data_IF_378680156511
#
_entry.id   IF_378680156511
#
_cell.length_a   1.000
_cell.length_b   1.000
_cell.length_c   1.000
_cell.angle_alpha   90.00
_cell.angle_beta   90.00
_cell.angle_gamma   90.00
#
_symmetry.space_group_name_H-M   'P 1'
#
loop_
_entity.id
_entity.type
_entity.pdbx_description
1 polymer ?
#
# COMPACT_ATOMS: atom_id res chain seq x y z
N UNK A 1 18.84 24.27 -68.45
CA UNK A 1 18.84 23.53 -67.59
C UNK A 1 19.90 22.88 -67.08
N UNK A 2 20.24 22.74 -66.09
CA UNK A 2 21.43 22.12 -65.33
C UNK A 2 20.91 22.20 -63.86
N UNK A 3 20.55 21.94 -62.83
CA UNK A 3 20.65 22.12 -61.25
C UNK A 3 20.49 20.66 -61.12
N UNK A 4 21.24 19.98 -60.64
CA UNK A 4 21.15 18.79 -59.75
C UNK A 4 21.89 18.99 -58.49
N UNK A 5 20.81 19.12 -57.50
CA UNK A 5 21.13 19.49 -56.25
C UNK A 5 20.52 18.62 -55.54
N UNK A 6 21.08 17.40 -55.47
CA UNK A 6 21.02 16.15 -54.62
C UNK A 6 20.89 16.14 -53.26
N UNK A 7 20.41 16.63 -52.75
CA UNK A 7 20.52 17.39 -51.05
C UNK A 7 19.74 15.25 -49.98
N UNK A 8 21.05 14.68 -50.14
CA UNK A 8 20.65 13.53 -48.94
C UNK A 8 20.39 14.18 -48.18
N UNK A 9 19.16 14.36 -47.46
CA UNK A 9 18.69 14.22 -46.31
C UNK A 9 19.04 12.31 -45.49
N UNK A 10 20.09 12.59 -45.08
CA UNK A 10 20.23 11.26 -44.32
C UNK A 10 19.92 11.97 -42.43
N UNK A 11 18.40 12.14 -42.57
CA UNK A 11 18.79 12.30 -40.81
C UNK A 11 17.73 10.96 -40.45
N UNK A 12 18.42 10.06 -40.60
CA UNK A 12 18.45 8.51 -39.98
C UNK A 12 17.41 8.57 -39.13
N UNK A 13 16.61 8.64 -39.05
CA UNK A 13 15.80 8.27 -37.83
C UNK A 13 16.20 7.40 -36.68
N UNK A 14 16.78 8.33 -35.79
CA UNK A 14 16.95 7.99 -34.45
C UNK A 14 15.39 8.37 -33.91
N UNK A 15 14.67 7.50 -34.43
CA UNK A 15 13.50 6.65 -33.39
C UNK A 15 14.02 6.55 -32.44
N UNK A 16 14.15 7.24 -31.58
CA UNK A 16 14.49 6.47 -29.89
C UNK A 16 13.03 6.10 -29.89
N UNK A 17 12.88 4.55 -30.20
CA UNK A 17 11.53 3.42 -29.82
C UNK A 17 11.52 3.89 -27.77
N UNK A 18 11.05 5.46 -27.51
CA UNK A 18 10.98 5.17 -26.24
C UNK A 18 9.90 3.58 -26.13
N UNK A 19 10.31 2.65 -25.93
CA UNK A 19 9.77 1.59 -25.24
C UNK A 19 9.55 2.40 -24.19
N UNK A 20 7.97 2.81 -23.79
CA UNK A 20 7.75 2.93 -22.72
C UNK A 20 7.51 1.71 -22.16
N UNK A 21 8.85 0.56 -21.27
CA UNK A 21 8.67 0.31 -20.54
C UNK A 21 7.00 -0.05 -19.96
N UNK A 22 6.02 -0.93 -20.65
CA UNK A 22 5.23 -1.10 -19.73
C UNK A 22 5.72 -1.67 -18.10
N UNK A 23 5.79 -0.94 -17.58
CA UNK A 23 6.50 -1.37 -16.19
C UNK A 23 4.64 -2.29 -15.96
N UNK A 24 5.02 -3.72 -15.78
CA UNK A 24 4.34 -5.08 -15.50
C UNK A 24 4.53 -5.12 -14.05
N UNK A 25 3.71 -3.89 -13.13
CA UNK A 25 3.83 -3.68 -11.68
C UNK A 25 2.92 -5.33 -11.21
N UNK A 26 3.97 -5.91 -10.40
CA UNK A 26 3.48 -7.17 -9.95
C UNK A 26 2.76 -6.08 -8.95
N UNK A 27 2.20 -5.67 -8.16
CA UNK A 27 1.45 -5.43 -7.10
C UNK A 27 0.64 -4.35 -7.77
N UNK A 28 -1.08 -4.27 -7.77
CA UNK A 28 -1.52 -3.06 -7.87
C UNK A 28 -1.60 -2.01 -7.28
N UNK A 29 -1.86 -0.94 -7.63
CA UNK A 29 -1.52 0.29 -6.86
C UNK A 29 -2.02 0.29 -5.77
N UNK A 30 -1.65 1.13 -4.75
CA UNK A 30 -2.06 0.67 -3.42
C UNK A 30 -2.98 1.85 -3.61
N UNK A 31 -2.88 2.50 -4.22
CA UNK A 31 -4.33 3.88 -3.81
C UNK A 31 -5.98 3.09 -3.89
N UNK A 32 -5.45 2.01 -5.43
CA UNK A 32 -6.88 1.67 -5.31
C UNK A 32 -7.52 0.73 -4.33
N UNK A 33 -6.54 0.18 -3.15
CA UNK A 33 -7.27 -0.48 -2.15
C UNK A 33 -8.13 1.10 -1.23
N UNK A 34 -8.44 1.42 -1.42
CA UNK A 34 -9.07 2.59 -0.47
C UNK A 34 -9.65 3.39 -0.99
N UNK A 35 -10.88 3.67 -0.70
CA UNK A 35 -11.83 4.79 -1.05
C UNK A 35 -11.58 6.25 -0.58
N UNK A 36 -10.87 6.31 0.39
CA UNK A 36 -10.34 7.38 0.92
C UNK A 36 -9.55 8.27 0.40
N UNK A 37 -9.33 8.39 -0.58
CA UNK A 37 -7.78 8.79 -1.94
C UNK A 37 -6.96 9.68 -1.51
N UNK A 38 -8.02 10.68 -1.25
CA UNK A 38 -8.08 12.12 -1.17
C UNK A 38 -7.64 12.81 0.52
N UNK A 39 -7.62 11.72 0.89
CA UNK A 39 -7.33 12.13 2.11
C UNK A 39 -5.28 11.68 2.49
N UNK A 40 -4.52 10.81 1.71
CA UNK A 40 -3.50 10.45 1.71
C UNK A 40 -2.27 11.46 1.06
N UNK A 41 -1.29 11.69 1.24
CA UNK A 41 -0.43 12.44 0.41
C UNK A 41 0.63 11.24 -0.36
N UNK A 42 -0.44 11.18 -1.66
CA UNK A 42 0.25 10.10 -2.98
C UNK A 42 0.85 9.87 -3.32
N UNK A 43 1.77 9.59 -4.24
CA UNK A 43 2.66 10.65 -4.95
C UNK A 43 3.24 9.09 -6.04
N UNK A 44 3.67 8.94 -7.15
CA UNK A 44 3.79 8.07 -7.97
C UNK A 44 5.22 8.70 -8.55
N UNK A 45 6.00 7.29 -8.18
CA UNK A 45 7.52 7.75 -8.76
C UNK A 45 7.77 6.85 -10.33
N UNK A 46 8.77 7.31 -10.35
CA UNK A 46 9.37 5.94 -11.35
C UNK A 46 9.47 4.74 -11.49
N UNK A 47 8.84 4.31 -12.47
CA UNK A 47 8.68 2.70 -12.68
C UNK A 47 7.49 2.64 -11.32
N UNK A 48 7.29 1.48 -10.54
CA UNK A 48 6.36 0.61 -10.13
C UNK A 48 6.50 1.15 -8.53
N UNK A 49 7.29 1.77 -8.43
CA UNK A 49 7.30 2.70 -6.73
C UNK A 49 6.23 4.26 -7.04
N UNK A 50 6.00 4.22 -5.39
CA UNK A 50 4.72 5.45 -4.74
C UNK A 50 5.25 5.33 -3.95
N UNK A 51 5.03 6.44 -3.02
CA UNK A 51 4.85 7.03 -1.49
C UNK A 51 3.35 7.54 -1.30
N UNK A 52 2.89 6.83 -0.11
CA UNK A 52 1.72 6.90 -0.07
C UNK A 52 1.75 7.17 1.74
N UNK A 53 1.38 8.26 2.27
CA UNK A 53 1.59 8.88 3.61
C UNK A 53 0.46 9.61 3.80
N UNK A 54 0.47 9.21 5.22
CA UNK A 54 -0.80 9.20 6.15
C UNK A 54 -0.51 10.70 6.39
N UNK A 55 -1.20 11.89 6.78
CA UNK A 55 -1.00 13.05 7.72
C UNK A 55 -1.32 12.60 9.10
N UNK A 56 -0.57 13.90 9.73
CA UNK A 56 -0.84 13.90 11.01
C UNK A 56 -2.51 13.58 11.52
N UNK A 57 -2.57 13.56 12.57
CA UNK A 57 -4.19 13.18 12.76
C UNK A 57 -5.29 12.60 12.21
N UNK A 58 -4.72 12.01 10.98
CA UNK A 58 -5.18 10.65 10.57
C UNK A 58 -5.06 9.33 11.02
N UNK A 59 -6.48 9.27 11.51
CA UNK A 59 -6.92 7.49 11.78
C UNK A 59 -6.67 6.90 10.92
N UNK A 60 -5.25 5.82 10.39
CA UNK A 60 -5.72 4.92 9.03
C UNK A 60 -5.06 3.58 9.89
N UNK A 61 -6.36 2.49 8.96
CA UNK A 61 -6.20 0.99 9.35
C UNK A 61 -5.96 0.48 8.16
N UNK A 62 -5.15 -0.40 8.15
CA UNK A 62 -5.19 -2.01 7.29
C UNK A 62 -6.28 -2.71 7.69
N UNK A 63 -6.98 -2.99 6.60
CA UNK A 63 -8.17 -3.51 6.95
C UNK A 63 -7.51 -5.62 6.41
N UNK A 64 -7.83 -6.20 6.90
CA UNK A 64 -7.27 -7.74 6.43
C UNK A 64 -8.43 -8.15 7.37
N UNK A 65 -8.55 -9.78 7.15
CA UNK A 65 -9.15 -10.82 7.11
C UNK A 65 -7.95 -12.42 7.58
N UNK A 66 -9.05 -12.55 9.12
CA UNK A 66 -8.37 -13.94 9.39
C UNK A 66 -7.88 -15.21 8.65
N UNK A 67 -8.92 -15.55 8.02
CA UNK A 67 -9.00 -16.39 6.82
C UNK A 67 -8.09 -16.15 5.44
N UNK A 68 -7.11 -15.14 5.50
CA UNK A 68 -6.12 -14.36 4.60
C UNK A 68 -4.73 -13.84 5.33
N UNK A 69 -4.93 -14.60 6.80
CA UNK A 69 -3.59 -14.26 7.55
C UNK A 69 -2.78 -15.28 8.15
N UNK A 70 -1.70 -14.85 8.37
CA UNK A 70 -1.19 -15.80 9.59
C UNK A 70 -0.88 -15.72 10.72
N UNK A 71 -1.90 -14.74 11.21
CA UNK A 71 -2.39 -14.15 12.88
C UNK A 71 -3.73 -14.85 12.93
N UNK A 72 -3.90 -14.93 14.03
CA UNK A 72 -5.71 -15.52 14.73
C UNK A 72 -5.68 -15.29 15.86
N UNK A 73 -7.08 -15.22 16.60
CA UNK A 73 -7.70 -14.97 17.73
C UNK A 73 -8.51 -15.34 18.00
N UNK A 74 -8.12 -16.82 18.39
CA UNK A 74 -9.54 -18.08 19.03
C UNK A 74 -11.02 -17.61 19.73
N UNK A 75 -10.90 -16.37 20.05
CA UNK A 75 -11.69 -15.69 20.65
C UNK A 75 -12.89 -14.67 19.61
N UNK A 76 -12.33 -14.22 18.63
CA UNK A 76 -12.82 -13.94 17.46
C UNK A 76 -14.01 -14.28 16.99
N UNK A 77 -15.14 -13.20 16.97
CA UNK A 77 -16.40 -13.66 16.23
C UNK A 77 -16.89 -13.54 14.79
N UNK A 78 -15.89 -12.62 14.09
CA UNK A 78 -15.83 -12.36 12.86
C UNK A 78 -14.64 -12.64 12.20
N UNK A 79 -14.57 -12.80 10.93
CA UNK A 79 -12.92 -12.83 10.27
C UNK A 79 -12.45 -11.93 9.64
N UNK A 80 -12.19 -10.46 10.15
CA UNK A 80 -12.31 -9.14 9.84
C UNK A 80 -11.07 -8.54 10.97
N UNK A 81 -10.41 -7.57 10.91
CA UNK A 81 -9.87 -7.06 11.94
C UNK A 81 -9.02 -6.06 11.44
N UNK A 82 -8.78 -4.69 11.81
CA UNK A 82 -8.09 -3.64 11.93
C UNK A 82 -6.71 -3.49 12.35
N UNK A 83 -5.84 -2.81 11.41
CA UNK A 83 -4.49 -2.72 12.20
C UNK A 83 -4.22 -0.84 12.18
N UNK A 84 -4.82 -0.99 13.22
CA UNK A 84 -4.07 0.81 13.51
C UNK A 84 -2.85 1.33 13.41
N UNK A 85 -2.97 2.91 13.03
CA UNK A 85 -1.85 3.48 13.38
C UNK A 85 -1.79 4.36 14.96
N UNK A 86 -2.69 4.19 15.40
CA UNK A 86 -2.65 4.75 17.01
C UNK A 86 -3.33 3.65 17.77
N UNK A 87 -2.84 4.11 19.56
CA UNK A 87 -4.15 3.60 20.33
C UNK A 87 -5.63 4.66 20.50
N UNK A 88 -6.50 4.40 21.40
CA UNK A 88 -7.30 4.93 21.84
C UNK A 88 -6.95 6.29 22.10
N UNK A 89 -7.59 7.49 21.47
CA UNK A 89 -6.82 8.69 22.53
C UNK A 89 -5.60 9.51 22.54
N UNK A 90 -4.81 8.52 21.66
CA UNK A 90 -3.13 9.08 20.95
C UNK A 90 -3.29 9.90 19.59
N UNK A 91 -2.79 10.86 19.72
CA UNK A 91 -2.48 11.53 19.11
C UNK A 91 -1.99 10.70 17.44
N UNK A 92 -2.19 11.12 16.38
CA UNK A 92 -1.02 10.21 15.13
C UNK A 92 -0.69 11.21 14.74
N UNK A 93 0.97 10.73 14.72
CA UNK A 93 1.79 11.55 13.79
C UNK A 93 1.23 11.11 12.14
N UNK A 94 2.13 12.55 11.63
CA UNK A 94 2.35 11.65 10.45
C UNK A 94 2.98 10.18 9.89
N UNK A 95 2.47 9.54 8.93
CA UNK A 95 3.24 8.04 8.79
C UNK A 95 3.08 7.49 7.41
N UNK A 96 4.14 7.12 7.16
CA UNK A 96 4.26 6.07 5.94
C UNK A 96 4.08 4.62 5.83
N UNK A 97 3.45 4.81 5.29
CA UNK A 97 2.31 3.83 5.22
C UNK A 97 2.89 2.05 4.88
N UNK A 98 3.78 2.23 3.80
CA UNK A 98 4.57 1.43 3.35
C UNK A 98 5.36 0.47 4.72
N UNK A 99 6.26 2.23 5.27
CA UNK A 99 7.16 1.33 6.85
C UNK A 99 6.69 1.16 7.29
N UNK A 100 5.99 2.12 8.33
CA UNK A 100 4.52 1.67 9.14
C UNK A 100 3.95 0.22 9.50
N UNK A 101 3.20 -0.15 8.44
CA UNK A 101 2.37 -1.07 8.69
C UNK A 101 3.38 -2.50 8.02
N UNK A 102 4.53 -2.24 7.21
CA UNK A 102 5.37 -3.04 6.87
C UNK A 102 4.98 -3.81 5.58
N UNK A 103 4.40 -2.80 4.51
CA UNK A 103 3.57 -3.58 3.92
C UNK A 103 5.05 -3.96 2.58
N UNK A 104 4.45 -5.36 2.11
CA UNK A 104 5.25 -6.02 1.39
C UNK A 104 4.04 -6.37 0.02
N UNK A 105 4.66 -6.59 -1.25
CA UNK A 105 4.25 -7.08 -2.50
C UNK A 105 4.47 -8.67 -2.61
N UNK A 106 3.93 -9.64 -2.52
CA UNK A 106 4.20 -10.52 -2.78
C UNK A 106 2.99 -11.27 -4.23
N UNK A 107 3.14 -11.68 -4.85
CA UNK A 107 1.72 -12.51 -6.07
C UNK A 107 0.65 -11.85 -5.82
N UNK A 108 1.25 -11.27 -6.43
CA UNK A 108 0.16 -9.50 -6.94
C UNK A 108 -0.63 -8.96 -6.02
N UNK A 109 -0.12 -9.22 -4.89
CA UNK A 109 -0.59 -9.12 -3.42
C UNK A 109 0.15 -7.89 -2.48
N UNK A 110 -0.79 -7.43 -1.59
CA UNK A 110 -0.09 -6.25 -1.00
C UNK A 110 -0.21 -7.08 0.40
N UNK A 111 0.85 -7.04 1.30
CA UNK A 111 0.82 -7.81 2.47
C UNK A 111 1.15 -6.69 3.77
N UNK A 112 0.54 -6.73 4.71
CA UNK A 112 1.36 -5.97 6.16
C UNK A 112 1.87 -6.85 6.96
N UNK A 113 2.91 -6.81 7.10
CA UNK A 113 3.91 -7.18 8.22
C UNK A 113 4.45 -6.84 9.56
N UNK A 114 4.03 -5.40 9.93
CA UNK A 114 4.16 -4.79 11.16
C UNK A 114 2.72 -4.74 11.93
N UNK A 115 2.75 -4.90 12.85
CA UNK A 115 1.77 -4.31 14.06
C UNK A 115 2.28 -3.16 15.05
N UNK A 116 2.35 -2.14 14.84
CA UNK A 116 2.94 -1.25 15.75
C UNK A 116 2.35 -0.56 16.25
N UNK A 117 0.75 -0.75 16.25
CA UNK A 117 0.00 0.08 17.60
C UNK A 117 -0.81 -1.02 18.31
N UNK A 118 -1.83 -1.16 17.61
CA UNK A 118 -3.08 -1.82 17.61
C UNK A 118 -4.10 -2.53 17.09
N UNK A 119 -4.96 -3.61 17.35
CA UNK A 119 -5.37 -4.42 16.74
C UNK A 119 -6.85 -4.11 16.74
N UNK A 120 -7.67 -4.36 16.06
CA UNK A 120 -8.82 -4.25 16.23
C UNK A 120 -10.10 -4.91 15.28
N UNK A 121 -10.39 -5.91 16.57
CA UNK A 121 -11.47 -6.90 16.08
C UNK A 121 -12.79 -7.51 16.81
N UNK A 122 -13.14 -8.21 16.56
CA UNK A 122 -14.99 -8.46 17.42
C UNK A 122 -14.73 -9.41 17.73
N UNK A 123 -15.23 -9.40 19.91
CA UNK A 123 -15.41 -10.95 20.42
C UNK A 123 -17.25 -10.96 20.77
N UNK A 124 -17.28 -12.17 21.11
CA UNK A 124 -18.71 -11.93 22.05
C UNK A 124 -18.52 -11.10 23.03
N UNK A 125 -18.09 -10.42 23.57
CA UNK A 125 -18.71 -9.25 24.77
C UNK A 125 -18.25 -7.74 23.49
N UNK A 126 -17.63 -7.91 22.52
CA UNK A 126 -17.93 -6.62 21.67
C UNK A 126 -16.25 -6.68 21.24
N UNK A 127 -15.80 -4.85 21.10
CA UNK A 127 -15.08 -4.12 19.94
C UNK A 127 -13.65 -5.08 21.17
N UNK A 128 -12.75 -5.80 20.91
CA UNK A 128 -11.56 -5.79 21.57
C UNK A 128 -10.68 -4.78 20.72
N UNK A 129 -9.32 -4.06 21.74
CA UNK A 129 -8.97 -3.39 20.85
C UNK A 129 -6.88 -4.04 21.62
N UNK A 130 -6.34 -4.14 20.78
CA UNK A 130 -5.29 -4.56 21.38
C UNK A 130 -4.06 -3.56 22.00
N UNK A 131 -3.00 -3.88 22.53
CA UNK A 131 -1.48 -3.17 22.58
C UNK A 131 -0.56 -3.07 21.38
N UNK A 132 0.26 -3.13 20.51
CA UNK A 132 1.38 -3.41 19.62
C UNK A 132 1.17 -4.45 20.24
N UNK A 133 1.32 -5.32 19.07
CA UNK A 133 1.94 -7.11 19.15
C UNK A 133 3.26 -7.15 18.50
N UNK A 134 3.95 -6.75 18.65
CA UNK A 134 5.48 -7.03 18.29
C UNK A 134 5.75 -8.51 17.87
N UNK A 135 5.10 -9.46 18.88
CA UNK A 135 5.58 -10.42 18.67
C UNK A 135 4.70 -11.30 17.21
N UNK A 136 3.92 -10.49 16.87
CA UNK A 136 3.33 -10.90 15.12
C UNK A 136 3.78 -10.31 14.05
N UNK A 137 4.78 -9.64 14.75
CA UNK A 137 5.53 -8.89 13.35
C UNK A 137 6.34 -9.91 12.54
N UNK A 138 6.12 -9.74 11.00
CA UNK A 138 7.22 -10.48 10.23
C UNK A 138 5.77 -11.87 9.43
N UNK A 139 4.14 -12.18 10.63
CA UNK A 139 3.75 -12.24 10.01
C UNK A 139 2.49 -11.73 8.86
N UNK A 140 2.59 -12.53 8.03
CA UNK A 140 1.71 -11.88 7.00
C UNK A 140 0.32 -11.87 7.14
N UNK A 141 -0.49 -10.44 6.55
CA UNK A 141 -1.80 -10.28 6.74
C UNK A 141 -2.15 -9.66 5.58
N UNK A 142 -3.10 -10.36 4.73
CA UNK A 142 -3.38 -9.69 3.41
C UNK A 142 -3.92 -8.36 3.54
N UNK A 143 -3.78 -7.29 2.69
CA UNK A 143 -3.89 -5.84 2.95
C UNK A 143 -5.53 -6.02 1.81
N UNK A 144 -6.37 -5.57 2.85
CA UNK A 144 -8.03 -6.13 1.91
C UNK A 144 -8.54 -4.24 1.56
N UNK A 145 -7.65 -3.46 2.41
CA UNK A 145 -8.34 -2.11 2.07
C UNK A 145 -7.59 -1.08 3.28
N UNK A 146 -7.30 0.16 2.96
CA UNK A 146 -7.06 1.02 3.65
C UNK A 146 -7.83 1.88 3.65
N UNK A 147 -8.24 2.10 4.99
CA UNK A 147 -9.21 3.13 5.88
C UNK A 147 -8.20 4.24 6.03
N UNK A 148 -8.69 5.81 6.65
CA UNK A 148 -8.62 6.81 6.94
C UNK A 148 -9.88 7.33 7.82
#
# INVERSE_FOLDING_TARGET
MKQFIVLIFVISAINIVKSECEDDCLCPDLLSLTQQADNFLYTKLAGCVSNMTCPADGLSAIVSSFSESEISFNDSTEDFFGIFNSQIGEATPAIDIYSFFGLICEDDKWYATKYPKRITYFNAAGQVNTGAMEQLNGKKSLVKGITW
#
